data_IF_914321456733
#
_entry.id   IF_914321456733
#
_cell.length_a   1.000
_cell.length_b   1.000
_cell.length_c   1.000
_cell.angle_alpha   90.00
_cell.angle_beta   90.00
_cell.angle_gamma   90.00
#
_symmetry.space_group_name_H-M   'P 1'
#
loop_
_entity.id
_entity.type
_entity.pdbx_description
1 polymer ?
#
# COMPACT_ATOMS: atom_id res chain seq x y z
N UNK A 1 21.53 7.24 0.36
CA UNK A 1 22.05 5.99 1.00
C UNK A 1 21.31 4.75 0.70
N UNK A 2 22.27 3.56 0.89
CA UNK A 2 21.46 2.08 0.25
C UNK A 2 21.68 1.04 1.10
N UNK A 3 20.38 0.55 1.28
CA UNK A 3 20.67 -0.60 2.32
C UNK A 3 21.55 -2.26 1.58
N UNK A 4 22.26 -2.76 2.05
CA UNK A 4 23.00 -3.86 1.31
C UNK A 4 22.72 -5.04 2.01
N UNK A 5 22.06 -6.22 1.14
CA UNK A 5 22.02 -7.56 1.45
C UNK A 5 22.92 -8.08 1.69
N UNK A 6 22.68 -8.83 2.98
CA UNK A 6 23.71 -9.52 4.21
C UNK A 6 24.20 -10.61 3.39
N UNK A 7 23.77 -11.35 2.25
CA UNK A 7 23.84 -12.54 2.19
C UNK A 7 24.77 -12.54 0.46
N UNK A 8 24.32 -11.79 -0.70
CA UNK A 8 25.03 -11.33 -1.46
C UNK A 8 25.31 -9.88 -2.23
N UNK A 9 25.46 -9.32 -1.10
CA UNK A 9 26.01 -7.23 -1.25
C UNK A 9 25.30 -6.96 -2.20
N UNK A 10 23.92 -7.34 -2.89
CA UNK A 10 23.28 -6.31 -3.81
C UNK A 10 22.51 -4.98 -2.98
N UNK A 11 22.93 -3.90 -3.19
CA UNK A 11 22.36 -2.53 -2.63
C UNK A 11 20.89 -2.02 -2.84
N UNK A 12 20.18 -1.89 -2.31
CA UNK A 12 18.68 -1.27 -2.57
C UNK A 12 18.90 0.32 -2.12
N UNK A 13 17.84 0.66 -2.65
CA UNK A 13 17.61 2.36 -1.93
C UNK A 13 16.84 2.05 -0.55
N UNK A 14 17.78 3.40 0.24
CA UNK A 14 17.45 3.28 1.53
C UNK A 14 15.87 3.48 1.76
N UNK A 15 15.39 4.13 0.70
CA UNK A 15 14.07 4.59 0.95
C UNK A 15 12.69 3.55 0.99
N UNK A 16 13.43 2.54 0.27
CA UNK A 16 12.65 0.92 0.45
C UNK A 16 12.49 0.51 1.71
N UNK A 17 13.07 0.73 2.70
CA UNK A 17 12.90 0.68 4.31
C UNK A 17 12.36 1.54 5.40
N UNK A 18 11.85 2.09 4.72
CA UNK A 18 11.41 3.57 5.27
C UNK A 18 10.23 3.15 6.35
N UNK A 19 10.08 3.34 7.49
CA UNK A 19 9.43 2.70 8.21
C UNK A 19 9.41 1.27 8.89
N UNK A 20 10.42 0.75 8.88
CA UNK A 20 10.60 -0.54 9.29
C UNK A 20 10.79 -1.63 8.39
N UNK A 21 10.37 -1.07 7.08
CA UNK A 21 10.26 -2.39 6.11
C UNK A 21 11.17 -2.93 5.72
N UNK A 22 11.32 -4.65 5.87
CA UNK A 22 11.87 -5.61 5.32
C UNK A 22 11.47 -6.00 3.54
N UNK A 23 12.40 -6.26 3.00
CA UNK A 23 11.90 -6.99 1.71
C UNK A 23 13.21 -8.38 1.04
N UNK A 24 12.66 -8.97 0.77
CA UNK A 24 13.46 -10.38 -0.09
C UNK A 24 13.82 -10.10 -1.12
N UNK A 25 15.56 -10.50 -0.67
CA UNK A 25 16.58 -10.43 -1.88
C UNK A 25 16.07 -11.35 -2.72
N UNK A 26 16.55 -11.09 -4.19
CA UNK A 26 16.92 -12.03 -4.66
C UNK A 26 17.01 -13.18 -4.86
N UNK A 27 18.39 -13.52 -4.17
CA UNK A 27 18.89 -14.44 -3.59
C UNK A 27 18.36 -14.92 -2.08
N UNK A 28 17.21 -15.10 -1.92
CA UNK A 28 16.61 -15.09 -1.13
C UNK A 28 16.43 -15.28 0.68
N UNK A 29 17.66 -13.75 0.43
CA UNK A 29 18.00 -13.12 1.85
C UNK A 29 17.16 -11.95 2.04
N UNK A 30 17.11 -11.94 3.33
CA UNK A 30 15.82 -11.03 4.24
C UNK A 30 16.88 -9.24 4.30
N UNK A 31 16.06 -8.57 3.86
CA UNK A 31 17.25 -7.20 4.00
C UNK A 31 16.32 -6.26 4.75
N UNK A 32 16.94 -5.60 5.49
CA UNK A 32 16.27 -4.47 6.27
C UNK A 32 16.55 -4.88 7.61
N UNK A 33 16.18 -3.64 8.36
CA UNK A 33 16.56 -3.57 10.16
C UNK A 33 15.20 -3.69 10.74
N UNK A 34 14.03 -4.91 10.90
CA UNK A 34 13.13 -4.68 11.21
C UNK A 34 12.90 -6.66 11.23
N UNK A 35 12.54 -6.59 13.04
CA UNK A 35 11.84 -7.80 13.17
C UNK A 35 10.61 -8.06 12.39
N UNK A 36 10.00 -8.50 11.27
CA UNK A 36 9.17 -9.46 10.98
C UNK A 36 7.69 -8.65 12.41
N UNK A 37 7.89 -7.63 12.46
CA UNK A 37 6.11 -7.76 12.97
C UNK A 37 5.73 -8.39 12.17
N UNK A 38 4.53 -9.39 12.01
CA UNK A 38 3.78 -10.31 11.99
C UNK A 38 2.39 -9.32 11.39
N UNK A 39 2.12 -8.49 10.57
CA UNK A 39 1.08 -7.71 10.18
C UNK A 39 -0.52 -8.89 11.00
N UNK A 40 -0.50 -9.27 12.15
CA UNK A 40 -1.47 -9.41 12.72
C UNK A 40 -2.39 -8.44 13.18
N UNK A 41 -3.36 -7.99 12.70
CA UNK A 41 -4.09 -7.12 13.00
C UNK A 41 -3.84 -5.46 12.57
N UNK A 42 -2.88 -5.51 11.04
CA UNK A 42 -2.79 -4.87 9.77
C UNK A 42 -4.07 -4.39 9.58
N UNK A 43 -4.98 -3.04 9.42
CA UNK A 43 -6.49 -2.95 9.04
C UNK A 43 -6.44 -3.33 7.47
N UNK A 44 -7.70 -4.21 7.03
CA UNK A 44 -7.84 -4.23 5.74
C UNK A 44 -9.14 -3.55 5.37
N UNK A 45 -9.47 -3.09 4.33
CA UNK A 45 -10.29 -2.16 4.18
C UNK A 45 -11.03 -2.68 2.41
N UNK A 46 -12.48 -2.43 2.70
CA UNK A 46 -13.01 -2.29 1.25
C UNK A 46 -13.28 -1.06 0.81
N UNK A 47 -12.80 -0.46 0.27
CA UNK A 47 -13.43 0.62 -0.42
C UNK A 47 -14.60 0.88 -1.15
N UNK A 48 -15.57 1.98 -1.35
CA UNK A 48 -16.83 2.33 -1.64
C UNK A 48 -15.98 2.74 -3.66
N UNK A 49 -16.98 2.61 -4.44
CA UNK A 49 -16.66 3.05 -6.17
C UNK A 49 -16.14 4.22 -5.83
N UNK A 50 -16.68 5.51 -5.02
CA UNK A 50 -16.33 6.50 -4.94
C UNK A 50 -14.86 7.09 -4.48
N UNK A 51 -14.24 5.55 -3.64
CA UNK A 51 -12.82 5.98 -2.74
C UNK A 51 -11.88 5.59 -3.67
N UNK A 52 -12.01 5.17 -4.85
CA UNK A 52 -11.07 4.68 -6.08
C UNK A 52 -9.49 5.27 -5.32
N UNK A 53 -9.34 6.52 -5.71
CA UNK A 53 -8.33 7.42 -5.35
C UNK A 53 -7.88 7.33 -4.22
N UNK A 54 -8.27 7.02 -2.80
CA UNK A 54 -8.16 7.00 -1.79
C UNK A 54 -7.58 5.47 -1.24
N UNK A 55 -8.22 4.65 -2.08
CA UNK A 55 -8.22 2.95 -2.18
C UNK A 55 -6.42 2.73 -3.11
N UNK A 56 -6.37 3.63 -4.09
CA UNK A 56 -5.18 3.69 -4.27
C UNK A 56 -4.05 3.98 -3.86
N UNK A 57 -4.16 5.00 -2.95
CA UNK A 57 -3.01 5.50 -1.75
C UNK A 57 -3.06 4.50 -0.78
N UNK A 58 -3.94 3.90 0.15
CA UNK A 58 -3.47 3.10 0.85
C UNK A 58 -2.90 1.86 0.36
N UNK A 59 -2.99 1.33 -0.77
CA UNK A 59 -2.02 0.15 -1.37
C UNK A 59 -0.62 0.74 -1.38
N UNK A 60 -0.38 2.00 -2.19
CA UNK A 60 0.36 2.78 -2.23
C UNK A 60 1.24 2.86 -0.60
N UNK A 61 0.43 2.98 0.82
CA UNK A 61 0.55 2.54 1.96
C UNK A 61 1.09 1.28 2.27
N UNK A 62 0.68 0.13 1.51
CA UNK A 62 1.07 -1.33 1.58
C UNK A 62 -0.75 -1.96 2.51
N UNK A 63 -1.48 -0.97 2.59
CA UNK A 63 -2.74 -1.18 3.11
C UNK A 63 -3.49 -2.17 2.28
N UNK A 64 -4.24 -3.71 2.82
CA UNK A 64 -4.96 -4.33 1.79
C UNK A 64 -5.89 -3.84 1.34
N UNK A 65 -5.85 -3.49 0.45
CA UNK A 65 -7.43 -2.55 0.37
C UNK A 65 -8.11 -3.01 -1.05
N UNK A 66 -9.10 -3.66 -1.26
CA UNK A 66 -10.29 -3.67 -2.23
C UNK A 66 -10.99 -2.44 -2.97
N UNK A 67 -10.87 -2.60 -4.31
CA UNK A 67 -11.75 -1.39 -4.82
C UNK A 67 -12.46 -1.91 -6.17
N UNK A 68 -13.33 -1.55 -6.32
CA UNK A 68 -14.08 -1.77 -7.36
C UNK A 68 -15.31 -0.46 -8.13
N UNK A 69 -15.21 -0.35 -9.44
CA UNK A 69 -15.85 0.55 -10.14
C UNK A 69 -17.29 -0.14 -10.04
N UNK A 70 -18.40 0.59 -9.98
CA UNK A 70 -20.05 -0.17 -9.99
C UNK A 70 -20.06 -0.83 -9.26
N UNK A 71 -19.73 -1.74 -8.39
CA UNK A 71 -20.46 -2.67 -7.85
C UNK A 71 -21.55 -2.25 -6.32
N UNK A 72 -22.11 -3.14 -6.40
CA UNK A 72 -23.60 -2.29 -5.78
C UNK A 72 -23.17 -2.82 -4.31
N UNK A 73 -23.86 -1.88 -3.24
CA UNK A 73 -23.58 -1.97 -2.19
C UNK A 73 -23.85 -4.00 -1.40
N UNK A 74 -24.86 -4.26 -1.49
CA UNK A 74 -24.99 -5.50 -1.02
C UNK A 74 -23.71 -5.96 -1.43
N UNK A 75 -23.01 -6.36 -2.45
CA UNK A 75 -22.08 -7.37 -3.27
C UNK A 75 -20.71 -6.85 -2.45
N UNK A 76 -20.36 -5.35 -2.45
CA UNK A 76 -19.27 -4.64 -1.78
C UNK A 76 -19.66 -5.10 -0.11
N UNK A 77 -20.39 -4.87 0.67
CA UNK A 77 -20.76 -5.74 2.03
C UNK A 77 -20.94 -6.65 2.46
N UNK A 78 -20.75 -7.85 1.74
CA UNK A 78 -20.97 -9.25 1.36
C UNK A 78 -19.10 -9.25 0.95
N UNK A 79 -18.83 -8.94 0.61
CA UNK A 79 -17.23 -9.10 0.05
C UNK A 79 -16.41 -8.58 1.33
N UNK A 80 -16.72 -7.34 2.06
CA UNK A 80 -16.45 -7.08 3.29
C UNK A 80 -16.26 -7.74 4.28
N UNK A 81 -17.80 -8.24 5.07
CA UNK A 81 -18.02 -9.34 6.01
C UNK A 81 -17.25 -10.91 5.43
N UNK A 82 -16.65 -11.41 4.43
CA UNK A 82 -16.17 -12.37 3.96
C UNK A 82 -14.91 -12.29 4.43
N UNK A 83 -14.72 -11.07 3.81
CA UNK A 83 -12.81 -11.02 4.16
C UNK A 83 -12.65 -10.31 5.25
N UNK A 84 -13.69 -10.39 6.70
CA UNK A 84 -12.98 -9.31 7.09
C UNK A 84 -12.67 -7.71 7.41
N UNK A 85 -12.62 -7.61 6.45
CA UNK A 85 -12.47 -5.80 5.84
C UNK A 85 -13.48 -4.84 6.52
N UNK A 86 -12.60 -3.87 7.31
CA UNK A 86 -13.82 -2.36 7.09
C UNK A 86 -14.05 -2.12 6.01
N UNK A 87 -15.18 -2.03 5.83
CA UNK A 87 -15.61 -0.75 4.75
C UNK A 87 -15.30 0.49 4.75
N UNK A 88 -14.47 1.31 3.99
CA UNK A 88 -15.17 2.69 3.30
C UNK A 88 -15.68 3.56 2.57
N UNK A 89 -16.71 4.04 3.26
CA UNK A 89 -17.89 5.47 2.21
C UNK A 89 -18.02 6.93 2.76
N UNK A 90 -18.28 6.85 1.76
CA UNK A 90 -18.55 8.35 2.44
C UNK A 90 -20.36 8.61 2.40
N UNK A 91 -21.11 6.95 1.56
CA UNK A 91 -22.83 7.29 1.89
C UNK A 91 -22.88 7.28 3.60
N UNK A 92 -23.63 7.97 4.11
CA UNK A 92 -24.00 8.09 5.86
C UNK A 92 -25.28 6.91 6.19
N UNK A 93 -26.12 6.60 4.84
CA UNK A 93 -26.96 5.13 4.75
C UNK A 93 -26.76 4.11 4.78
N UNK A 94 -25.21 3.72 4.32
CA UNK A 94 -25.02 2.31 4.12
C UNK A 94 -24.67 1.96 5.68
N UNK A 95 -24.03 2.20 6.76
CA UNK A 95 -24.00 1.80 8.26
C UNK A 95 -25.37 1.64 8.80
N UNK A 96 -26.34 2.45 8.08
CA UNK A 96 -27.61 2.22 9.04
C UNK A 96 -28.62 1.07 7.95
N UNK A 97 -28.39 0.51 7.08
CA UNK A 97 -29.22 -0.21 6.32
C UNK A 97 -27.97 -1.75 6.56
N UNK A 98 -26.92 -1.50 6.89
CA UNK A 98 -25.92 -3.18 6.79
C UNK A 98 -25.39 -3.06 8.42
N UNK A 99 -26.30 -3.26 9.57
CA UNK A 99 -25.42 -3.36 10.74
C UNK A 99 -24.50 -4.04 10.58
N UNK A 100 -23.55 -5.18 10.29
CA UNK A 100 -23.21 -6.47 10.79
C UNK A 100 -21.95 -6.07 9.72
N UNK A 101 -21.31 -5.11 9.11
CA UNK A 101 -20.20 -4.95 8.59
C UNK A 101 -19.93 -3.60 9.42
N UNK A 102 -18.25 -4.04 9.48
CA UNK A 102 -17.39 -2.67 10.06
C UNK A 102 -17.09 -1.69 9.17
N UNK A 103 -18.03 -0.43 9.23
CA UNK A 103 -18.60 0.79 8.16
C UNK A 103 -17.65 1.66 9.03
N UNK A 104 -16.68 2.31 8.35
CA UNK A 104 -15.87 4.01 8.65
C UNK A 104 -16.53 5.21 7.54
N UNK A 105 -17.27 4.99 7.85
CA UNK A 105 -17.80 6.76 7.09
C UNK A 105 -16.93 8.23 6.44
N UNK A 106 -16.14 8.08 6.50
CA UNK A 106 -15.37 9.81 5.76
C UNK A 106 -16.20 10.58 5.68
N UNK A 107 -15.82 11.58 6.45
CA UNK A 107 -16.55 12.87 5.97
C UNK A 107 -15.70 14.31 4.68
N UNK A 108 -14.69 13.96 5.05
CA UNK A 108 -13.78 14.57 4.25
C UNK A 108 -13.77 14.29 2.82
N UNK A 109 -14.00 15.43 2.11
CA UNK A 109 -14.25 15.42 0.39
C UNK A 109 -12.67 15.19 -0.04
N UNK A 110 -11.59 15.36 0.27
CA UNK A 110 -10.26 15.54 -0.19
C UNK A 110 -9.84 14.64 0.22
N UNK A 111 -8.60 14.29 -0.03
CA UNK A 111 -7.90 12.59 -0.39
C UNK A 111 -6.76 13.11 1.15
N UNK A 112 -6.53 14.07 1.36
CA UNK A 112 -5.66 14.29 2.80
C UNK A 112 -6.42 14.63 3.86
N UNK A 113 -7.34 15.27 3.94
CA UNK A 113 -8.62 14.63 5.07
C UNK A 113 -9.31 13.48 5.09
N UNK A 114 -9.18 12.99 4.30
CA UNK A 114 -9.60 11.16 4.31
C UNK A 114 -8.27 10.28 4.71
N UNK A 115 -7.34 10.66 4.58
CA UNK A 115 -6.00 10.36 5.10
C UNK A 115 -5.70 10.50 6.63
N UNK A 116 -6.50 11.56 7.13
CA UNK A 116 -6.19 11.58 8.11
C UNK A 116 -7.06 11.58 9.50
N UNK A 117 -8.39 11.39 8.80
CA UNK A 117 -9.69 10.75 9.57
C UNK A 117 -9.08 9.15 9.70
N UNK A 118 -8.48 8.23 8.36
CA UNK A 118 -7.80 6.84 8.67
C UNK A 118 -6.87 6.75 9.69
N UNK A 119 -6.22 8.08 9.56
CA UNK A 119 -4.77 8.14 10.47
C UNK A 119 -4.65 7.88 12.20
N UNK A 120 -6.10 8.64 12.01
CA UNK A 120 -6.56 9.11 13.81
C UNK A 120 -7.34 7.68 13.76
N UNK A 121 -7.89 7.25 13.17
CA UNK A 121 -9.09 6.13 13.45
C UNK A 121 -8.08 4.54 13.45
N UNK A 122 -7.19 4.25 12.47
CA UNK A 122 -6.30 2.86 12.16
C UNK A 122 -4.77 3.10 12.52
N UNK A 123 -4.50 3.98 12.78
CA UNK A 123 -3.14 4.34 13.25
C UNK A 123 -2.21 3.86 11.96
N UNK A 124 -2.99 4.61 10.82
CA UNK A 124 -1.83 4.40 9.64
C UNK A 124 -0.39 4.62 9.56
N UNK A 125 -0.11 5.75 10.04
CA UNK A 125 1.25 6.20 9.90
C UNK A 125 2.52 5.26 10.70
N UNK A 126 1.78 4.42 11.68
CA UNK A 126 2.61 3.48 12.10
C UNK A 126 2.36 1.89 12.04
N UNK A 127 1.40 1.96 11.16
CA UNK A 127 1.01 0.59 10.45
C UNK A 127 1.81 0.69 9.23
N UNK A 128 1.64 1.57 8.52
CA UNK A 128 2.77 2.06 6.77
C UNK A 128 3.26 0.90 7.11
N UNK A 129 3.25 0.12 5.75
CA UNK A 129 4.03 -0.79 4.88
C UNK A 129 4.67 -0.24 3.27
N UNK A 130 5.27 0.48 2.58
CA UNK A 130 4.78 1.72 1.27
C UNK A 130 5.72 0.51 0.72
N UNK A 131 5.01 0.23 -0.51
CA UNK A 131 5.63 -0.50 -1.57
C UNK A 131 5.59 -2.00 -1.24
N UNK A 132 4.70 -2.49 -0.29
CA UNK A 132 4.49 -3.57 -0.30
C UNK A 132 3.23 -4.52 -1.37
N UNK A 133 2.32 -3.03 -1.71
CA UNK A 133 1.02 -3.57 -2.51
C UNK A 133 1.55 -3.00 -4.11
N UNK A 134 0.92 -3.35 -4.71
CA UNK A 134 1.03 -2.88 -6.22
C UNK A 134 -0.44 -1.75 -5.93
N UNK A 135 -0.25 -1.00 -6.61
CA UNK A 135 -1.39 0.26 -6.31
C UNK A 135 -2.92 0.12 -6.99
N UNK A 136 -2.72 -0.88 -8.29
CA UNK A 136 -3.60 -0.88 -9.44
C UNK A 136 -4.19 -2.01 -8.76
N UNK A 137 -3.54 -3.58 -8.82
CA UNK A 137 -4.08 -4.70 -8.47
C UNK A 137 -4.13 -5.16 -6.94
N UNK A 138 -4.12 -4.40 -6.00
CA UNK A 138 -3.75 -4.51 -4.22
C UNK A 138 -2.78 -5.85 -3.97
N UNK A 139 -2.74 -6.83 -5.22
CA UNK A 139 -1.17 -7.54 -4.99
C UNK A 139 0.24 -7.41 -4.22
N UNK A 140 0.49 -8.78 -3.42
CA UNK A 140 1.30 -8.07 -3.07
C UNK A 140 2.81 -8.03 -4.19
N UNK A 141 3.39 -7.13 -3.72
CA UNK A 141 5.14 -6.78 -4.57
C UNK A 141 5.96 -7.27 -4.76
N UNK A 142 6.75 -8.02 -5.58
CA UNK A 142 8.08 -9.30 -5.64
C UNK A 142 9.15 -8.51 -5.86
N UNK A 143 10.30 -9.11 -5.63
CA UNK A 143 11.27 -8.36 -6.18
C UNK A 143 11.48 -8.33 -7.72
N UNK A 144 12.08 -7.47 -8.55
CA UNK A 144 11.85 -7.97 -9.95
C UNK A 144 13.42 -8.68 -10.57
N UNK A 145 13.17 -9.32 -11.02
CA UNK A 145 14.43 -9.74 -11.64
C UNK A 145 15.49 -8.44 -13.18
N UNK A 146 16.81 -8.78 -13.19
CA UNK A 146 17.59 -7.56 -13.80
C UNK A 146 17.24 -7.90 -15.22
N UNK A 147 16.17 -8.61 -15.36
CA UNK A 147 15.54 -8.66 -17.04
C UNK A 147 14.10 -7.92 -17.18
N UNK A 148 13.59 -8.22 -16.11
CA UNK A 148 11.95 -7.49 -16.14
C UNK A 148 12.59 -6.03 -15.65
N UNK A 149 13.54 -5.48 -15.22
CA UNK A 149 14.48 -4.11 -14.95
C UNK A 149 14.38 -3.58 -16.01
N UNK A 150 16.07 -4.17 -16.87
CA UNK A 150 16.21 -4.08 -18.14
C UNK A 150 15.03 -3.75 -19.35
N UNK A 151 14.33 -4.48 -19.67
CA UNK A 151 13.04 -4.35 -20.41
C UNK A 151 12.46 -3.47 -19.57
N UNK A 152 11.24 -3.11 -18.70
CA UNK A 152 10.45 -2.68 -18.41
C UNK A 152 10.63 -0.88 -17.58
N UNK A 153 11.94 -0.61 -17.16
CA UNK A 153 12.34 0.64 -16.85
C UNK A 153 13.26 1.52 -17.67
N UNK A 154 13.37 2.91 -17.77
CA UNK A 154 14.25 3.47 -18.79
C UNK A 154 15.49 3.95 -18.24
N UNK A 155 16.37 3.28 -18.86
CA UNK A 155 17.96 3.43 -18.52
C UNK A 155 18.53 4.63 -17.58
N UNK A 156 17.95 5.74 -17.69
CA UNK A 156 17.97 7.08 -16.51
C UNK A 156 17.54 6.85 -15.43
N UNK A 157 16.06 5.87 -15.12
CA UNK A 157 15.62 5.45 -14.03
C UNK A 157 16.94 4.56 -13.08
N UNK A 158 17.02 3.51 -14.16
CA UNK A 158 17.90 2.37 -13.79
C UNK A 158 19.41 2.67 -12.94
N UNK A 159 20.22 4.02 -13.69
CA UNK A 159 20.95 4.63 -13.45
C UNK A 159 20.93 5.13 -11.66
N UNK A 160 19.51 5.69 -11.45
CA UNK A 160 19.37 6.46 -10.33
C UNK A 160 19.05 5.75 -8.97
N UNK A 161 17.70 4.57 -8.96
CA UNK A 161 17.61 3.91 -8.62
C UNK A 161 17.83 2.27 -8.74
N UNK A 162 18.05 1.89 -7.40
CA UNK A 162 18.19 0.42 -7.10
C UNK A 162 16.68 -0.06 -6.44
N UNK A 163 16.97 -1.91 -6.72
CA UNK A 163 15.67 -2.28 -5.37
C UNK A 163 14.32 -1.91 -6.24
N UNK A 164 14.56 -2.38 -7.65
CA UNK A 164 13.15 -2.70 -8.27
C UNK A 164 12.00 -3.81 -7.83
N UNK A 165 10.71 -3.86 -7.35
CA UNK A 165 9.72 -4.44 -7.15
C UNK A 165 8.90 -4.62 -8.73
N UNK A 166 7.97 -6.01 -8.90
CA UNK A 166 7.18 -5.87 -9.51
C UNK A 166 5.87 -6.63 -8.89
N UNK A 167 4.60 -6.15 -9.50
CA UNK A 167 3.39 -7.22 -9.70
C UNK A 167 3.38 -8.02 -9.91
N UNK A 168 3.08 -9.10 -9.41
CA UNK A 168 3.06 -10.56 -10.19
C UNK A 168 1.48 -10.53 -11.22
N UNK A 169 0.67 -9.65 -10.89
CA UNK A 169 -0.35 -9.82 -11.88
C UNK A 169 -0.91 -8.89 -13.17
N UNK A 170 0.17 -7.70 -12.79
CA UNK A 170 0.20 -6.70 -14.07
C UNK A 170 1.06 -6.50 -14.25
N UNK A 171 2.55 -6.79 -13.58
CA UNK A 171 3.65 -6.72 -14.36
C UNK A 171 4.29 -5.42 -14.13
N UNK A 172 3.58 -4.47 -13.85
CA UNK A 172 4.62 -3.44 -13.69
C UNK A 172 5.68 -3.14 -12.69
N UNK A 173 6.64 -2.34 -12.81
CA UNK A 173 7.46 -2.31 -12.26
C UNK A 173 7.56 -0.95 -11.35
N UNK A 174 7.91 -1.27 -10.05
CA UNK A 174 7.92 0.06 -9.18
C UNK A 174 9.22 -0.02 -8.19
N UNK A 175 9.74 1.52 -8.04
CA UNK A 175 10.26 1.52 -7.41
C UNK A 175 10.78 2.98 -6.52
N UNK A 176 11.32 3.21 -5.63
CA UNK A 176 11.45 4.52 -4.88
C UNK A 176 11.69 5.71 -5.34
N UNK A 177 10.88 6.30 -5.94
CA UNK A 177 11.06 7.58 -6.47
C UNK A 177 10.59 8.87 -6.16
N UNK A 178 10.68 10.30 -6.22
CA UNK A 178 10.17 11.58 -5.47
C UNK A 178 9.19 10.97 -4.91
N UNK A 179 7.91 10.13 -5.54
CA UNK A 179 6.57 10.16 -4.61
C UNK A 179 6.64 10.02 -3.42
N UNK A 180 8.04 8.99 -2.88
CA UNK A 180 7.83 8.57 -1.49
C UNK A 180 7.83 9.62 -0.81
N UNK A 181 8.82 10.71 -0.84
CA UNK A 181 9.26 12.25 -0.26
C UNK A 181 7.33 12.62 0.42
N UNK A 182 6.36 12.85 -0.98
CA UNK A 182 5.38 13.56 -0.82
C UNK A 182 4.48 12.53 0.11
N UNK A 183 4.53 11.07 0.10
CA UNK A 183 3.85 10.01 1.11
C UNK A 183 4.02 10.21 2.39
N UNK A 184 5.37 10.73 2.79
CA UNK A 184 6.13 10.95 4.06
C UNK A 184 4.81 12.32 4.50
N UNK A 185 4.88 13.26 3.61
CA UNK A 185 4.51 14.71 4.13
C UNK A 185 3.21 14.73 4.05
N UNK A 186 2.40 13.54 3.51
CA UNK A 186 0.80 13.28 3.62
C UNK A 186 0.59 12.94 4.93
N UNK A 187 1.53 11.90 5.66
CA UNK A 187 1.25 11.20 7.01
C UNK A 187 1.79 12.13 8.37
N UNK A 188 2.22 12.32 7.83
CA UNK A 188 3.47 13.54 8.99
C UNK A 188 3.12 14.67 9.27
N UNK A 189 2.14 15.26 8.26
CA UNK A 189 1.73 16.91 8.66
C UNK A 189 0.29 16.28 9.55
N UNK A 190 0.37 17.05 10.99
CA UNK A 190 -0.52 17.48 11.78
C UNK A 190 -1.19 18.99 11.05
N UNK A 191 -2.44 18.84 11.21
CA UNK A 191 -3.25 19.94 11.30
C UNK A 191 -2.83 21.19 12.19
#
# INVERSE_FOLDING_TARGET
MAVSCPRCGRRYDAALFAFGRTIHCTCGARVGSGERAELEGAPRFAADAMLGRLARWLRVLGFDTTWQAHVPDEALVRHALEQGRTLLTRDRRLPEEWTRVPVFVLRAEDLRGQLAELGARFELAARARPFTRCNRCNEALLPASDVEVSERVPPSVRARHQGFLRCPRCERVYWAGSHVARMRALLEEPR
#
